data_IF_966838316735
#
_entry.id   IF_966838316735
#
_cell.length_a   1.000
_cell.length_b   1.000
_cell.length_c   1.000
_cell.angle_alpha   90.00
_cell.angle_beta   90.00
_cell.angle_gamma   90.00
#
_symmetry.space_group_name_H-M   'P 1'
#
loop_
_entity.id
_entity.type
_entity.pdbx_description
1 polymer ?
#
# COMPACT_ATOMS: atom_id res chain seq x y z
N UNK A 1 25.23 -0.99 6.80
CA UNK A 1 23.39 -0.76 6.47
C UNK A 1 22.84 -0.49 7.33
N UNK A 2 22.18 0.57 6.97
CA UNK A 2 21.19 1.16 8.22
C UNK A 2 19.68 0.63 8.08
N UNK A 3 19.84 -0.68 8.67
CA UNK A 3 18.14 -1.20 8.30
C UNK A 3 16.78 -0.18 8.75
N UNK A 4 15.96 -0.47 7.74
CA UNK A 4 15.20 0.96 8.31
C UNK A 4 14.05 0.79 9.45
N UNK A 5 14.36 1.37 10.40
CA UNK A 5 13.59 1.14 11.76
C UNK A 5 12.47 0.52 11.18
N UNK A 6 11.87 -0.56 12.25
CA UNK A 6 10.85 -1.02 12.50
C UNK A 6 9.27 -0.44 12.21
N UNK A 7 9.32 0.40 12.93
CA UNK A 7 8.42 2.13 12.54
C UNK A 7 8.22 2.21 11.74
N UNK A 8 9.41 2.44 10.45
CA UNK A 8 9.40 3.24 9.73
C UNK A 8 9.00 2.22 8.34
N UNK A 9 9.05 0.65 8.53
CA UNK A 9 8.52 -0.13 7.68
C UNK A 9 7.42 -0.45 8.18
N UNK A 10 6.91 -0.33 9.51
CA UNK A 10 5.30 -0.15 9.81
C UNK A 10 4.55 0.39 9.27
N UNK A 11 4.82 1.64 9.41
CA UNK A 11 4.40 2.85 8.63
C UNK A 11 3.96 3.00 6.99
N UNK A 12 5.26 2.00 6.61
CA UNK A 12 4.65 2.02 4.64
C UNK A 12 4.18 1.07 4.83
N UNK A 13 4.00 0.05 5.05
CA UNK A 13 3.31 -1.26 5.58
C UNK A 13 1.46 -0.75 5.27
N UNK A 14 1.40 0.01 6.48
CA UNK A 14 -0.19 0.50 6.89
C UNK A 14 -0.69 1.73 6.29
N UNK A 15 0.23 2.46 5.46
CA UNK A 15 0.12 3.62 4.13
C UNK A 15 -0.21 2.69 2.99
N UNK A 16 0.76 1.59 3.10
CA UNK A 16 0.11 0.63 1.63
C UNK A 16 -1.60 -0.26 1.61
N UNK A 17 -1.58 -0.51 2.80
CA UNK A 17 -2.47 -1.97 3.38
C UNK A 17 -3.93 -0.73 3.42
N UNK A 18 -3.93 0.16 4.83
CA UNK A 18 -5.03 1.03 4.50
C UNK A 18 -5.94 1.92 4.04
N UNK A 19 -5.20 2.50 3.22
CA UNK A 19 -6.08 3.14 1.83
C UNK A 19 -6.89 2.22 0.72
N UNK A 20 -5.65 0.97 0.88
CA UNK A 20 -6.70 0.47 -0.08
C UNK A 20 -7.68 -0.21 0.04
N UNK A 21 -7.87 -0.79 1.32
CA UNK A 21 -8.78 -1.48 2.15
C UNK A 21 -10.12 -0.32 2.53
N UNK A 22 -9.42 1.02 2.44
CA UNK A 22 -10.71 1.79 2.79
C UNK A 22 -11.14 2.15 1.82
N UNK A 23 -10.35 2.20 0.75
CA UNK A 23 -11.18 2.49 -0.74
C UNK A 23 -12.00 1.51 -1.18
N UNK A 24 -11.66 0.05 -1.37
CA UNK A 24 -12.50 -0.98 -1.77
C UNK A 24 -13.40 -1.37 -0.52
N UNK A 25 -13.54 -0.78 0.48
CA UNK A 25 -14.91 -0.92 1.59
C UNK A 25 -15.71 0.04 1.12
N UNK A 26 -15.21 1.56 0.14
CA UNK A 26 -16.52 2.39 0.36
C UNK A 26 -16.90 2.11 -1.40
N UNK A 27 -16.14 1.81 -1.99
CA UNK A 27 -16.58 0.98 -3.46
C UNK A 27 -17.69 0.24 -3.35
N UNK A 28 -17.30 -1.01 -2.23
CA UNK A 28 -17.67 -2.11 -2.11
C UNK A 28 -19.25 -1.86 -1.04
N UNK A 29 -19.45 -1.23 -0.46
CA UNK A 29 -20.20 -0.80 0.59
C UNK A 29 -21.76 -0.83 -0.17
N UNK A 30 -22.00 0.45 -1.34
CA UNK A 30 -23.60 0.33 -1.88
C UNK A 30 -23.79 -1.26 -2.52
N UNK A 31 -22.86 -2.13 -2.87
CA UNK A 31 -23.11 -3.47 -3.61
C UNK A 31 -23.31 -4.49 -2.62
N UNK A 32 -23.13 -4.03 -1.22
CA UNK A 32 -22.87 -5.00 -0.61
C UNK A 32 -24.12 -5.05 0.84
N UNK A 33 -24.57 -3.93 0.53
CA UNK A 33 -25.41 -3.45 2.54
C UNK A 33 -25.69 -4.58 3.44
N UNK A 34 -26.56 -5.51 1.94
CA UNK A 34 -27.35 -6.62 2.37
C UNK A 34 -26.86 -8.05 2.89
N UNK A 35 -25.52 -8.23 2.54
CA UNK A 35 -24.66 -9.71 3.03
C UNK A 35 -24.44 -9.54 3.79
N UNK A 36 -23.92 -10.54 4.36
CA UNK A 36 -23.28 -11.37 5.28
C UNK A 36 -22.04 -10.75 5.35
N UNK A 37 -21.53 -10.24 6.55
CA UNK A 37 -20.08 -9.91 7.17
C UNK A 37 -19.25 -10.18 6.27
N UNK A 38 -19.51 -11.96 6.82
CA UNK A 38 -18.06 -12.88 6.24
C UNK A 38 -18.32 -12.96 4.35
N UNK A 39 -19.23 -12.51 3.42
CA UNK A 39 -19.45 -12.56 2.34
C UNK A 39 -18.75 -11.36 1.85
N UNK A 40 -18.91 -10.25 2.49
CA UNK A 40 -18.23 -8.98 2.15
C UNK A 40 -16.98 -8.66 2.16
N UNK A 41 -16.60 -9.59 3.25
CA UNK A 41 -14.89 -9.88 3.37
C UNK A 41 -14.05 -10.16 2.29
N UNK A 42 -14.65 -11.45 1.95
CA UNK A 42 -14.46 -12.10 0.48
C UNK A 42 -14.35 -11.95 -0.10
N UNK A 43 -15.20 -10.59 -1.20
CA UNK A 43 -15.12 -10.00 -2.07
C UNK A 43 -14.26 -8.99 -2.29
N UNK A 44 -14.03 -8.29 -0.80
CA UNK A 44 -13.00 -6.84 -0.71
C UNK A 44 -11.98 -7.65 -1.09
N UNK A 45 -11.51 -9.25 -0.20
CA UNK A 45 -10.07 -8.87 0.21
C UNK A 45 -10.19 -10.48 -1.56
N UNK A 46 -10.73 -10.45 -2.11
CA UNK A 46 -10.84 -10.73 -3.78
C UNK A 46 -9.93 -10.10 -4.18
N UNK A 47 -10.92 -8.96 -4.18
CA UNK A 47 -10.58 -7.92 -5.52
C UNK A 47 -8.98 -6.96 -4.39
N UNK A 48 -8.72 -6.56 -3.41
CA UNK A 48 -7.89 -5.37 -2.19
C UNK A 48 -6.52 -6.41 -2.68
N UNK A 49 -6.38 -7.63 -2.32
CA UNK A 49 -5.17 -8.94 -2.42
C UNK A 49 -4.42 -8.39 -3.68
N UNK A 50 -5.19 -8.73 -4.48
CA UNK A 50 -4.70 -9.20 -6.27
C UNK A 50 -4.30 -7.62 -6.76
N UNK A 51 -5.35 -6.73 -6.78
CA UNK A 51 -4.79 -5.23 -6.69
C UNK A 51 -3.86 -4.57 -6.03
N UNK A 52 -3.64 -5.16 -4.84
CA UNK A 52 -2.09 -4.73 -3.73
C UNK A 52 -1.08 -5.02 -4.26
N UNK A 53 -0.92 -6.35 -4.74
CA UNK A 53 0.03 -7.28 -5.43
C UNK A 53 0.83 -7.18 -6.45
N UNK A 54 -0.14 -6.74 -7.02
CA UNK A 54 0.08 -6.79 -8.89
C UNK A 54 0.26 -5.47 -9.19
N UNK A 55 -0.89 -4.43 -8.61
CA UNK A 55 -0.77 -3.06 -8.86
C UNK A 55 0.44 -1.92 -7.35
N UNK A 56 -0.21 -1.76 -6.92
CA UNK A 56 0.19 -1.02 -5.71
C UNK A 56 1.60 -1.48 -5.02
N UNK A 57 1.93 -2.49 -4.81
CA UNK A 57 3.39 -3.17 -4.18
C UNK A 57 4.45 -2.67 -5.71
N UNK A 58 4.17 -3.27 -6.80
CA UNK A 58 5.78 -2.77 -7.25
C UNK A 58 5.83 -1.47 -7.62
N UNK A 59 4.39 -0.86 -8.15
CA UNK A 59 4.60 0.94 -8.09
C UNK A 59 5.25 1.52 -7.00
N UNK A 60 5.42 1.14 -5.15
CA UNK A 60 5.57 1.37 -4.51
C UNK A 60 7.17 1.37 -4.70
N UNK A 61 7.80 0.24 -4.74
CA UNK A 61 9.28 -0.30 -4.92
C UNK A 61 9.66 0.61 -6.56
N UNK A 62 9.13 0.78 -7.08
CA UNK A 62 9.69 1.22 -8.28
C UNK A 62 9.44 3.03 -7.45
N UNK A 63 8.57 3.04 -7.00
CA UNK A 63 8.50 4.77 -6.55
C UNK A 63 9.70 4.83 -5.47
N UNK A 64 9.93 4.27 -4.30
CA UNK A 64 10.95 4.07 -3.85
C UNK A 64 12.44 4.16 -4.14
N UNK A 65 12.57 3.16 -5.03
CA UNK A 65 13.90 3.32 -5.68
C UNK A 65 14.48 4.53 -6.61
N UNK A 66 13.11 5.12 -7.50
CA UNK A 66 13.41 6.79 -7.44
C UNK A 66 13.88 7.77 -6.66
N UNK A 67 13.20 7.77 -5.59
CA UNK A 67 13.44 8.21 -4.39
C UNK A 67 14.86 8.24 -3.60
N UNK A 68 15.05 7.50 -3.80
CA UNK A 68 16.37 6.84 -2.51
C UNK A 68 17.91 7.41 -3.87
N UNK A 69 17.41 7.51 -5.05
CA UNK A 69 18.18 7.55 -6.19
C UNK A 69 18.53 9.11 -6.10
N UNK A 70 17.43 10.28 -5.72
CA UNK A 70 16.94 11.29 -5.75
C UNK A 70 17.32 11.93 -4.54
N UNK A 71 17.73 11.10 -3.26
CA UNK A 71 18.61 11.32 -2.06
C UNK A 71 19.99 11.41 -2.35
N UNK A 72 20.37 10.09 -2.85
CA UNK A 72 21.85 9.88 -3.00
C UNK A 72 22.34 11.29 -3.76
N UNK A 73 21.41 11.66 -5.06
CA UNK A 73 22.46 12.32 -5.75
C UNK A 73 21.88 14.18 -5.39
N UNK A 74 21.13 14.64 -4.49
CA UNK A 74 20.87 15.71 -3.26
C UNK A 74 22.03 15.33 -2.40
N UNK A 75 22.24 14.47 -1.01
CA UNK A 75 23.80 14.36 -0.88
C UNK A 75 24.89 14.44 -1.28
N UNK A 76 24.96 13.72 -2.24
CA UNK A 76 26.29 14.19 -3.58
C UNK A 76 26.54 15.43 -4.09
N UNK A 77 25.27 16.47 -4.19
CA UNK A 77 25.49 17.70 -4.16
C UNK A 77 25.39 18.75 -3.49
N UNK A 78 25.50 18.42 -1.50
CA UNK A 78 26.17 18.85 -0.84
C UNK A 78 27.06 18.48 -0.07
N UNK A 79 27.89 17.89 -0.54
CA UNK A 79 29.01 17.31 -0.25
C UNK A 79 30.48 18.34 -1.35
#
# INVERSE_FOLDING_TARGET
MHTPSVHMRAVITWVAIFPLVAIGMTILAPLTESWHPALRALVLTLVVVPTAVYLVVPKLIAGYGSLKRRQARKAAAKA
#
